data_IF_162389242575
#
_entry.id   IF_162389242575
#
_cell.length_a   1.000
_cell.length_b   1.000
_cell.length_c   1.000
_cell.angle_alpha   90.00
_cell.angle_beta   90.00
_cell.angle_gamma   90.00
#
_symmetry.space_group_name_H-M   'P 1'
#
loop_
_entity.id
_entity.type
_entity.pdbx_description
1 polymer ?
#
# COMPACT_ATOMS: atom_id res chain seq x y z
N UNK A 1 15.02 16.83 2.27
CA UNK A 1 14.78 15.38 2.48
C UNK A 1 12.78 15.06 2.62
N UNK A 2 11.96 14.67 2.44
CA UNK A 2 10.77 14.71 2.08
C UNK A 2 10.57 13.93 3.25
N UNK A 3 10.39 14.49 4.83
CA UNK A 3 9.31 13.52 5.50
C UNK A 3 8.58 12.17 5.07
N UNK A 4 8.16 11.30 5.07
CA UNK A 4 7.31 10.75 4.75
C UNK A 4 6.57 10.65 6.08
N UNK A 5 5.38 11.36 5.65
CA UNK A 5 4.39 11.91 6.12
C UNK A 5 3.32 10.83 6.77
N UNK A 6 3.67 10.59 7.88
CA UNK A 6 2.64 9.57 8.81
C UNK A 6 1.45 9.60 8.51
N UNK A 7 0.81 8.53 8.21
CA UNK A 7 -1.03 8.09 7.41
C UNK A 7 -1.38 8.83 8.79
N UNK A 8 -2.72 9.38 8.70
CA UNK A 8 -3.42 9.60 9.87
C UNK A 8 -3.50 8.83 11.27
N UNK A 9 -3.23 8.88 12.59
CA UNK A 9 -3.30 7.81 13.50
C UNK A 9 -3.84 6.89 13.31
N UNK A 10 -5.48 6.99 13.44
CA UNK A 10 -6.04 5.90 12.90
C UNK A 10 -5.91 4.83 11.93
N UNK A 11 -4.96 5.43 10.51
CA UNK A 11 -4.61 4.00 9.94
C UNK A 11 -3.35 3.64 10.14
N UNK A 12 -2.68 4.08 11.55
CA UNK A 12 -1.59 3.79 11.90
C UNK A 12 -1.37 2.14 12.03
N UNK A 13 -2.18 1.67 13.10
CA UNK A 13 -1.91 -0.05 12.93
C UNK A 13 -2.36 -0.98 11.27
N UNK A 14 -3.62 0.01 10.81
CA UNK A 14 -4.02 -1.08 9.79
C UNK A 14 -3.36 -1.02 8.49
N UNK A 15 -2.73 0.63 8.56
CA UNK A 15 -1.45 0.50 7.72
C UNK A 15 -0.28 0.13 7.51
N UNK A 16 0.48 -0.04 8.10
CA UNK A 16 1.30 -1.23 9.20
C UNK A 16 1.19 -2.74 9.05
N UNK A 17 -0.15 -3.03 9.18
CA UNK A 17 -0.25 -4.55 8.79
C UNK A 17 -0.25 -4.93 7.28
N UNK A 18 -1.08 -4.06 6.77
CA UNK A 18 -1.00 -3.73 4.75
C UNK A 18 0.45 -4.03 4.62
N UNK A 19 0.97 -2.75 4.83
CA UNK A 19 2.49 -2.40 4.16
C UNK A 19 3.52 -3.79 4.58
N UNK A 20 3.54 -4.41 5.93
CA UNK A 20 3.64 -5.91 6.41
C UNK A 20 3.55 -7.17 5.09
N UNK A 21 2.31 -7.30 4.84
CA UNK A 21 1.71 -8.05 3.84
C UNK A 21 2.09 -7.74 2.65
N UNK A 22 2.75 -6.06 2.10
CA UNK A 22 2.94 -5.98 0.47
C UNK A 22 4.24 -6.09 0.45
N UNK A 23 5.13 -5.96 1.72
CA UNK A 23 6.49 -6.47 1.89
C UNK A 23 6.58 -7.97 1.63
N UNK A 24 6.05 -8.59 2.49
CA UNK A 24 5.77 -10.41 2.37
C UNK A 24 5.76 -10.85 0.87
N UNK A 25 5.13 -10.33 -0.19
CA UNK A 25 4.76 -10.51 -1.52
C UNK A 25 5.63 -9.95 -1.98
N UNK A 26 6.48 -9.00 -1.41
CA UNK A 26 7.58 -8.69 -2.54
C UNK A 26 7.35 -7.27 -3.20
N UNK A 27 6.30 -6.83 -2.50
CA UNK A 27 5.49 -5.72 -2.99
C UNK A 27 5.88 -4.74 -1.31
N UNK A 28 6.42 -2.82 -2.51
CA UNK A 28 6.52 -1.69 -1.65
C UNK A 28 5.14 -0.85 -1.44
N UNK A 29 5.27 -0.79 -0.62
CA UNK A 29 3.57 0.64 -0.05
C UNK A 29 3.95 1.96 -0.11
N UNK A 30 3.26 2.58 -0.46
CA UNK A 30 4.19 4.84 -0.47
C UNK A 30 2.75 5.33 -0.54
N UNK A 31 2.82 6.01 0.52
CA UNK A 31 1.68 6.97 0.43
C UNK A 31 1.98 8.78 0.21
N UNK A 32 0.70 9.26 -0.07
CA UNK A 32 0.97 11.02 -0.22
C UNK A 32 -0.60 11.38 0.35
N UNK A 33 -0.72 12.55 0.60
CA UNK A 33 -1.75 13.83 0.84
C UNK A 33 -2.02 14.04 -0.81
N UNK A 34 -3.00 14.26 -1.14
CA UNK A 34 -3.96 15.29 -2.07
C UNK A 34 -4.88 15.95 -1.24
N UNK A 35 -5.56 16.76 -2.15
CA UNK A 35 -6.44 17.45 -2.12
C UNK A 35 -7.73 16.84 -1.54
N UNK A 36 -7.82 16.08 -2.37
CA UNK A 36 -9.27 15.06 -2.62
C UNK A 36 -9.16 13.76 -0.94
N UNK A 37 -7.61 13.48 -0.90
CA UNK A 37 -7.86 12.31 -0.24
C UNK A 37 -6.59 11.76 -0.20
N UNK A 38 -5.70 10.77 0.62
CA UNK A 38 -5.18 10.10 0.83
C UNK A 38 -4.74 9.65 -0.57
N UNK A 39 -3.65 8.65 -0.76
CA UNK A 39 -3.10 8.11 -2.38
C UNK A 39 -2.24 7.27 -1.53
N UNK A 40 -2.60 5.74 -2.15
CA UNK A 40 -1.37 4.48 -1.44
C UNK A 40 -1.38 4.03 -2.98
N UNK A 41 -0.12 3.98 -3.07
CA UNK A 41 0.85 3.40 -3.97
C UNK A 41 1.71 1.89 -3.67
N UNK A 42 1.30 0.82 -4.31
CA UNK A 42 1.51 0.03 -4.16
C UNK A 42 2.67 -0.56 -5.70
N UNK A 43 3.99 -0.70 -5.14
CA UNK A 43 4.48 -1.09 -5.97
C UNK A 43 5.36 -2.46 -6.13
N UNK A 44 4.75 -3.60 -7.26
CA UNK A 44 5.40 -4.81 -7.31
C UNK A 44 6.56 -5.22 -7.90
N UNK A 45 7.79 -5.51 -6.89
CA UNK A 45 8.69 -5.65 -7.56
C UNK A 45 9.38 -6.83 -8.42
N UNK A 46 8.47 -8.14 -8.45
CA UNK A 46 8.30 -8.89 -8.93
C UNK A 46 8.12 -8.37 -10.77
N UNK A 47 7.13 -7.88 -10.74
CA UNK A 47 6.67 -7.71 -11.52
C UNK A 47 6.70 -6.43 -12.48
N UNK A 48 7.60 -5.27 -11.59
CA UNK A 48 7.88 -3.80 -11.86
C UNK A 48 6.40 -3.16 -11.88
N UNK A 49 5.30 -3.83 -12.04
CA UNK A 49 3.78 -2.77 -11.86
C UNK A 49 3.62 -2.22 -10.46
N UNK A 50 3.16 -0.72 -10.95
CA UNK A 50 2.72 0.20 -10.25
C UNK A 50 1.27 0.71 -10.23
N UNK A 51 0.57 0.28 -8.75
CA UNK A 51 -0.92 0.91 -8.39
C UNK A 51 -0.89 2.00 -7.57
N UNK A 52 -1.96 2.77 -7.92
CA UNK A 52 -2.10 3.85 -6.73
C UNK A 52 -3.58 3.52 -6.65
N UNK A 53 -3.63 4.01 -5.69
CA UNK A 53 -5.54 3.67 -4.69
C UNK A 53 -6.14 4.83 -4.03
N UNK A 54 -7.40 4.94 -3.72
CA UNK A 54 -7.93 6.40 -3.23
C UNK A 54 -7.82 5.38 -1.74
N UNK A 55 -7.69 4.18 -1.76
CA UNK A 55 -7.89 3.69 -0.43
C UNK A 55 -7.27 2.93 -0.25
N UNK A 56 -7.05 2.50 1.14
CA UNK A 56 -6.29 1.32 1.65
C UNK A 56 -6.90 -0.35 1.76
N UNK A 57 -8.58 0.18 1.76
CA UNK A 57 -9.28 -1.43 1.19
C UNK A 57 -9.10 -2.16 0.11
N UNK A 58 -8.72 -1.03 -0.42
CA UNK A 58 -8.77 -1.74 -2.27
C UNK A 58 -7.24 -2.16 -2.24
N UNK A 59 -6.07 -1.47 -1.28
CA UNK A 59 -4.52 -1.98 -1.60
C UNK A 59 -4.51 -3.44 -0.73
N UNK A 60 -5.40 -3.49 0.38
CA UNK A 60 -5.93 -5.05 1.18
C UNK A 60 -6.35 -5.92 -0.07
N UNK A 61 -7.75 -5.66 -0.59
CA UNK A 61 -8.01 -6.58 -2.11
C UNK A 61 -7.27 -7.07 -3.06
N UNK A 62 -5.83 -5.75 -3.42
CA UNK A 62 -5.66 -6.61 -4.52
C UNK A 62 -4.26 -7.31 -4.19
N UNK A 63 -3.76 -7.05 -2.79
CA UNK A 63 -2.77 -7.81 -2.21
C UNK A 63 -3.12 -9.65 -1.83
N UNK A 64 -4.33 -9.30 -1.59
CA UNK A 64 -4.84 -10.65 -1.19
C UNK A 64 -5.24 -11.44 -2.79
N UNK A 65 -5.73 -10.67 -3.50
CA UNK A 65 -5.59 -11.10 -4.85
C UNK A 65 -3.98 -11.93 -5.50
N UNK A 66 -3.05 -11.08 -5.44
CA UNK A 66 -1.72 -11.52 -4.90
C UNK A 66 -1.26 -12.82 -4.61
N UNK A 67 -1.18 -12.36 -3.58
CA UNK A 67 -1.14 -14.00 -2.34
C UNK A 67 -2.19 -15.06 -3.19
N UNK A 68 -3.48 -15.11 -3.57
CA UNK A 68 -4.07 -16.32 -4.37
C UNK A 68 -3.52 -16.64 -5.45
N UNK A 69 -2.96 -15.29 -6.16
CA UNK A 69 -2.06 -16.13 -7.96
C UNK A 69 -0.90 -16.39 -7.81
N UNK A 70 0.09 -16.08 -6.22
CA UNK A 70 1.00 -16.60 -6.24
C UNK A 70 1.30 -17.89 -5.06
N UNK A 71 0.18 -18.41 -5.07
CA UNK A 71 -0.02 -19.51 -3.75
C UNK A 71 -0.68 -20.80 -4.16
#
# INVERSE_FOLDING_TARGET
>A
MILPQLPPGHLGTVFTEVRQTAEALGCSLSWYRTRDGWRFTLTDHTTGTKRTYPYLAQVQAHLARIRTDRG
#
